data_IF_433263408483
#
_entry.id   IF_433263408483
#
_cell.length_a   1.000
_cell.length_b   1.000
_cell.length_c   1.000
_cell.angle_alpha   90.00
_cell.angle_beta   90.00
_cell.angle_gamma   90.00
#
_symmetry.space_group_name_H-M   'P 1'
#
loop_
_entity.id
_entity.type
_entity.pdbx_description
1 polymer ?
#
# COMPACT_ATOMS: atom_id res chain seq x y z
N UNK A 1 10.81 -7.30 -20.20
CA UNK A 1 10.46 -8.41 -21.09
C UNK A 1 10.45 -9.13 -21.23
N UNK A 2 10.48 -10.85 -21.62
CA UNK A 2 11.39 -12.15 -22.69
C UNK A 2 11.84 -11.58 -23.55
N UNK A 3 11.26 -11.16 -24.67
CA UNK A 3 11.28 -10.89 -25.66
C UNK A 3 12.33 -9.09 -26.14
N UNK A 4 12.73 -8.55 -25.08
CA UNK A 4 13.51 -7.81 -25.29
C UNK A 4 14.64 -8.21 -25.65
N UNK A 5 15.41 -7.26 -26.24
CA UNK A 5 16.78 -7.00 -27.01
C UNK A 5 17.76 -7.25 -25.80
N UNK A 6 18.60 -8.09 -25.51
CA UNK A 6 19.36 -8.65 -24.61
C UNK A 6 20.40 -7.29 -24.22
N UNK A 7 20.78 -6.39 -24.91
CA UNK A 7 21.24 -5.09 -24.28
C UNK A 7 20.34 -4.35 -23.66
N UNK A 8 18.75 -3.95 -23.89
CA UNK A 8 17.87 -3.67 -23.84
C UNK A 8 18.15 -4.21 -22.09
N UNK A 9 18.32 -4.91 -21.78
CA UNK A 9 17.81 -5.93 -21.03
C UNK A 9 18.97 -5.65 -19.58
N UNK A 10 20.23 -5.30 -20.34
CA UNK A 10 21.31 -5.13 -19.45
C UNK A 10 21.09 -3.91 -19.08
N UNK A 11 20.79 -2.91 -19.88
CA UNK A 11 20.57 -1.28 -19.34
C UNK A 11 19.74 -1.00 -18.51
N UNK A 12 18.58 -1.98 -18.89
CA UNK A 12 16.98 -1.98 -17.39
C UNK A 12 17.69 -2.49 -16.27
N UNK A 13 18.55 -3.31 -16.00
CA UNK A 13 19.10 -4.32 -14.70
C UNK A 13 19.98 -2.83 -14.13
N UNK A 14 20.78 -2.15 -14.67
CA UNK A 14 22.03 -1.05 -14.68
C UNK A 14 20.84 -0.28 -14.34
N UNK A 15 20.25 0.37 -14.68
CA UNK A 15 18.76 1.30 -14.41
C UNK A 15 18.04 1.23 -13.00
N UNK A 16 17.71 0.55 -12.83
CA UNK A 16 16.97 -0.29 -11.36
C UNK A 16 17.71 -0.03 -10.68
N UNK A 17 19.05 -0.54 -10.54
CA UNK A 17 20.28 -0.79 -9.49
C UNK A 17 20.50 0.95 -9.15
N UNK A 18 20.69 1.29 -10.25
CA UNK A 18 21.35 3.30 -10.32
C UNK A 18 20.20 3.90 -9.70
N UNK A 19 18.54 3.63 -9.48
CA UNK A 19 18.00 4.28 -9.06
C UNK A 19 17.38 3.96 -7.55
N UNK A 20 16.96 2.15 -7.53
CA UNK A 20 16.36 1.85 -6.47
C UNK A 20 17.19 0.67 -6.05
N UNK A 21 18.53 0.67 -6.52
CA UNK A 21 19.79 -0.59 -5.67
C UNK A 21 19.74 -0.16 -4.58
N UNK A 22 21.26 -0.83 -3.96
CA UNK A 22 21.91 -0.45 -2.62
C UNK A 22 22.40 0.66 -2.24
N UNK A 23 22.83 1.21 -3.61
CA UNK A 23 23.39 2.81 -3.84
C UNK A 23 22.85 3.94 -4.83
N UNK A 24 21.23 3.33 -5.10
CA UNK A 24 20.47 3.69 -5.91
C UNK A 24 19.87 5.44 -4.86
N UNK A 25 20.07 6.23 -6.34
CA UNK A 25 19.83 7.92 -5.63
C UNK A 25 18.56 7.90 -5.45
N UNK A 26 17.19 7.69 -5.42
CA UNK A 26 16.05 7.32 -5.08
C UNK A 26 15.54 6.71 -4.24
N UNK A 27 16.42 5.31 -3.98
CA UNK A 27 16.22 4.33 -2.56
C UNK A 27 16.51 5.42 -1.18
N UNK A 28 18.20 5.92 -1.77
CA UNK A 28 18.57 6.86 -0.67
C UNK A 28 17.29 8.03 0.12
N UNK A 29 16.97 8.68 -0.71
CA UNK A 29 15.78 9.75 -0.29
C UNK A 29 14.79 8.83 0.09
N UNK A 30 14.37 7.57 -0.13
CA UNK A 30 13.02 7.01 0.41
C UNK A 30 13.12 6.74 1.73
N UNK A 31 14.59 5.68 2.03
CA UNK A 31 15.37 5.32 3.60
C UNK A 31 15.08 6.53 4.02
N UNK A 32 15.40 7.61 3.78
CA UNK A 32 15.20 9.22 5.11
C UNK A 32 13.91 8.76 5.72
N UNK A 33 13.42 9.10 4.83
CA UNK A 33 11.40 8.65 5.46
C UNK A 33 10.82 7.16 6.02
N UNK A 34 11.27 5.88 5.51
CA UNK A 34 11.17 4.96 6.57
C UNK A 34 12.04 4.81 7.20
N UNK A 35 13.07 4.85 7.90
CA UNK A 35 14.03 5.09 8.93
C UNK A 35 13.20 5.57 9.83
N UNK A 36 13.01 7.23 9.52
CA UNK A 36 12.00 8.02 10.71
C UNK A 36 11.26 7.55 11.22
N UNK A 37 10.03 6.81 10.25
CA UNK A 37 8.81 6.61 10.41
C UNK A 37 8.72 5.44 11.33
N UNK A 38 9.65 4.70 11.34
CA UNK A 38 10.05 3.09 11.92
C UNK A 38 10.86 3.56 13.45
N UNK A 39 11.54 4.37 13.10
CA UNK A 39 12.11 5.15 14.57
C UNK A 39 11.20 5.93 15.55
N UNK A 40 9.92 5.91 15.03
CA UNK A 40 9.18 6.79 15.85
C UNK A 40 8.43 6.40 16.85
N UNK A 41 7.80 4.96 15.63
CA UNK A 41 6.80 4.31 16.63
C UNK A 41 7.53 2.93 17.84
N UNK A 42 9.19 3.45 18.25
CA UNK A 42 9.98 2.81 19.21
C UNK A 42 9.62 4.36 20.33
N UNK A 43 9.28 5.83 20.25
CA UNK A 43 9.33 6.43 21.35
C UNK A 43 8.20 6.38 21.85
N UNK A 44 8.46 6.76 23.08
CA UNK A 44 6.93 6.60 24.49
C UNK A 44 5.73 6.94 23.53
N UNK A 45 6.30 8.46 23.14
CA UNK A 45 4.74 9.39 22.95
C UNK A 45 4.44 9.44 22.09
N UNK A 46 5.47 9.30 20.85
CA UNK A 46 5.43 9.16 19.50
C UNK A 46 4.42 7.89 19.24
N UNK A 47 4.86 6.92 19.18
CA UNK A 47 4.00 5.74 19.27
C UNK A 47 2.24 5.78 19.71
N UNK A 48 2.11 6.47 20.09
CA UNK A 48 0.29 6.74 20.57
C UNK A 48 -0.15 7.65 19.23
N UNK A 49 0.62 8.10 18.27
CA UNK A 49 -0.54 9.14 17.57
C UNK A 49 -0.59 8.11 16.37
N UNK A 50 -1.69 8.72 15.88
CA UNK A 50 -2.36 7.86 15.12
C UNK A 50 -1.55 8.53 12.75
N UNK A 51 -1.28 7.35 12.44
CA UNK A 51 -1.22 7.60 11.13
C UNK A 51 -2.90 7.43 10.36
N UNK A 52 -2.77 8.55 9.64
CA UNK A 52 -4.37 8.91 9.25
C UNK A 52 -4.12 8.52 7.22
N UNK A 53 -4.58 7.71 6.55
CA UNK A 53 -4.78 6.93 5.11
C UNK A 53 -6.35 7.54 4.54
N UNK A 54 -6.27 8.87 4.92
CA UNK A 54 -8.07 9.28 4.16
C UNK A 54 -8.05 9.69 3.23
N UNK A 55 -7.09 10.41 2.46
CA UNK A 55 -6.64 10.26 1.08
C UNK A 55 -7.71 9.94 0.34
N UNK A 56 -8.58 10.73 -0.53
CA UNK A 56 -9.57 10.11 -1.65
C UNK A 56 -10.74 9.21 -0.46
N UNK A 57 -10.71 9.27 0.58
CA UNK A 57 -11.94 8.44 1.29
C UNK A 57 -12.87 9.13 0.92
N UNK A 58 -13.92 8.07 0.90
CA UNK A 58 -15.61 8.03 0.40
C UNK A 58 -15.63 8.34 -1.54
N UNK A 59 -14.49 8.28 -2.02
CA UNK A 59 -14.87 8.24 -3.93
C UNK A 59 -14.14 7.08 -4.60
N UNK A 60 -13.81 5.91 -3.46
CA UNK A 60 -13.68 4.72 -3.98
C UNK A 60 -14.68 4.26 -4.36
N UNK A 61 -14.94 3.41 -5.71
CA UNK A 61 -15.81 2.42 -6.39
C UNK A 61 -15.17 0.89 -6.40
N UNK A 62 -16.72 0.07 -6.41
CA UNK A 62 -16.28 -1.59 -5.89
C UNK A 62 -17.13 -1.47 -7.19
N UNK A 63 -17.00 -2.67 -8.79
CA UNK A 63 -17.80 -3.06 -9.47
C UNK A 63 -17.53 -1.69 -10.59
N UNK A 64 -16.39 -1.13 -10.78
CA UNK A 64 -15.81 -0.65 -12.18
C UNK A 64 -16.44 -1.43 -13.08
N UNK A 65 -16.54 -1.13 -14.76
CA UNK A 65 -17.00 -1.70 -15.68
C UNK A 65 -15.53 -2.38 -16.27
N UNK A 66 -14.44 -1.85 -16.00
CA UNK A 66 -13.03 -1.66 -16.76
C UNK A 66 -12.36 -2.24 -15.74
N UNK A 67 -12.28 -1.75 -14.25
CA UNK A 67 -11.26 -2.26 -13.76
C UNK A 67 -11.69 -2.90 -12.15
N UNK A 68 -11.21 -3.69 -12.15
CA UNK A 68 -11.76 -4.80 -10.71
C UNK A 68 -10.87 -4.44 -9.82
N UNK A 69 -11.85 -4.77 -8.53
CA UNK A 69 -11.35 -4.36 -7.56
C UNK A 69 -12.05 -3.28 -6.85
N UNK A 70 -11.18 -2.81 -5.53
CA UNK A 70 -11.56 -1.19 -4.96
C UNK A 70 -10.83 -0.17 -5.67
N UNK A 71 -11.59 0.85 -6.36
CA UNK A 71 -10.53 1.46 -7.47
C UNK A 71 -10.92 3.06 -7.14
N UNK A 72 -9.72 3.86 -7.06
CA UNK A 72 -9.53 5.56 -6.63
C UNK A 72 -9.48 5.36 -8.08
N UNK A 73 -9.62 7.15 -8.18
CA UNK A 73 -9.59 7.89 -9.26
C UNK A 73 -8.39 8.63 -9.39
N UNK A 74 -7.02 8.68 -8.59
CA UNK A 74 -5.79 8.86 -8.97
C UNK A 74 -5.23 8.07 -7.93
N UNK A 75 -3.77 8.15 -9.07
CA UNK A 75 -2.01 7.26 -8.26
C UNK A 75 -2.01 8.19 -6.86
N UNK A 76 -2.46 9.83 -7.06
CA UNK A 76 -1.72 10.24 -5.44
C UNK A 76 -3.32 10.39 -4.62
N UNK A 77 -3.37 9.03 -4.23
CA UNK A 77 -4.19 8.75 -2.96
C UNK A 77 -3.84 7.24 -2.19
N UNK A 78 -4.92 7.28 -1.25
CA UNK A 78 -4.75 5.96 -0.14
C UNK A 78 -5.58 5.16 0.02
N UNK A 79 -5.89 5.03 -1.17
CA UNK A 79 -7.20 3.52 -1.34
C UNK A 79 -6.30 2.24 -1.23
N UNK A 80 -5.44 2.05 -1.87
CA UNK A 80 -4.25 0.92 -1.41
C UNK A 80 -4.09 0.73 -0.03
N UNK A 81 -3.75 1.44 0.44
CA UNK A 81 -3.05 1.80 1.81
C UNK A 81 -4.63 1.21 2.71
N UNK A 82 -5.62 1.59 2.22
CA UNK A 82 -6.62 1.74 3.20
C UNK A 82 -7.20 -0.05 3.06
N UNK A 83 -6.69 -0.46 1.68
CA UNK A 83 -7.27 -1.86 1.70
C UNK A 83 -6.04 -2.82 2.20
N UNK A 84 -4.59 -2.57 2.32
CA UNK A 84 -3.29 -3.21 2.86
C UNK A 84 -3.75 -3.14 4.04
N UNK A 85 -3.63 -2.14 5.20
CA UNK A 85 -4.51 -2.04 6.74
C UNK A 85 -5.30 -2.70 7.01
N UNK A 86 -7.00 -2.65 6.41
CA UNK A 86 -7.62 -3.82 6.50
C UNK A 86 -7.48 -4.99 6.30
N UNK A 87 -6.35 -5.37 5.16
CA UNK A 87 -6.19 -6.79 5.24
C UNK A 87 -5.05 -7.38 6.33
N UNK A 88 -4.19 -6.08 6.65
CA UNK A 88 -3.26 -6.71 7.83
C UNK A 88 -3.90 -7.08 9.10
N UNK A 89 -4.92 -5.97 9.66
CA UNK A 89 -5.92 -5.94 10.70
C UNK A 89 -6.37 -7.44 10.94
N UNK A 90 -7.43 -7.70 9.61
CA UNK A 90 -7.56 -8.24 9.54
C UNK A 90 -7.06 -10.30 9.56
N UNK A 91 -6.01 -10.24 9.40
CA UNK A 91 -4.72 -11.57 9.56
C UNK A 91 -4.86 -11.48 10.75
N UNK A 92 -3.95 -10.55 11.45
CA UNK A 92 -3.36 -10.13 12.50
C UNK A 92 -4.73 -10.70 14.04
N UNK A 93 -6.17 -10.39 13.45
CA UNK A 93 -7.02 -10.65 14.36
C UNK A 93 -7.58 -11.82 14.53
N UNK A 94 -7.18 -12.54 13.21
CA UNK A 94 -7.40 -13.75 13.24
C UNK A 94 -6.54 -15.17 13.28
N UNK A 95 -6.94 -16.46 13.69
CA UNK A 95 -6.29 -17.22 14.15
C UNK A 95 -5.87 -18.25 13.16
N UNK A 96 -6.84 -18.09 11.44
CA UNK A 96 -6.96 -19.14 10.84
C UNK A 96 -7.45 -18.55 9.61
N UNK A 97 -7.38 -19.38 8.49
CA UNK A 97 -8.02 -18.87 7.15
C UNK A 97 -9.81 -18.71 6.91
N UNK A 98 -10.09 -19.28 7.61
CA UNK A 98 -11.67 -19.11 8.55
C UNK A 98 -12.31 -18.20 8.51
N UNK A 99 -10.97 -17.86 9.90
CA UNK A 99 -11.64 -16.42 10.48
C UNK A 99 -11.38 -15.29 9.68
N UNK A 100 -10.07 -15.61 8.54
CA UNK A 100 -9.97 -14.53 8.16
C UNK A 100 -11.20 -14.12 6.86
N UNK A 101 -11.54 -15.22 6.07
CA UNK A 101 -12.89 -15.02 5.02
C UNK A 101 -13.58 -14.35 5.70
N UNK A 102 -14.06 -14.86 7.29
CA UNK A 102 -15.41 -14.30 7.47
C UNK A 102 -15.08 -13.23 7.99
N UNK A 103 -14.20 -12.64 8.50
CA UNK A 103 -13.99 -11.18 9.10
C UNK A 103 -13.75 -10.67 7.61
N UNK A 104 -13.16 -10.67 6.24
CA UNK A 104 -13.24 -10.41 5.02
C UNK A 104 -14.48 -10.63 3.93
N UNK A 105 -15.71 -10.60 5.03
CA UNK A 105 -16.63 -11.10 3.82
C UNK A 105 -17.44 -9.77 3.43
N UNK A 106 -16.93 -8.80 3.96
CA UNK A 106 -17.74 -7.36 2.83
C UNK A 106 -16.96 -6.35 3.09
N UNK A 107 -15.18 -6.90 2.84
CA UNK A 107 -14.28 -6.23 2.38
C UNK A 107 -14.59 -4.47 1.40
N UNK A 108 -14.82 -5.06 0.31
CA UNK A 108 -15.32 -4.03 -0.47
C UNK A 108 -16.45 -3.01 0.10
N UNK A 109 -17.68 -3.42 0.71
CA UNK A 109 -18.56 -2.25 1.29
C UNK A 109 -17.79 -1.04 2.35
N UNK A 110 -16.79 -2.23 3.27
CA UNK A 110 -16.16 -1.44 4.36
C UNK A 110 -15.46 -0.67 3.54
N UNK A 111 -14.51 -0.92 2.10
CA UNK A 111 -13.59 0.13 2.02
C UNK A 111 -14.20 1.47 0.87
N UNK A 112 -15.66 0.84 0.67
CA UNK A 112 -16.06 1.84 -0.31
C UNK A 112 -17.21 2.79 0.83
N UNK A 113 -16.98 3.01 1.71
CA UNK A 113 -18.10 3.52 2.94
C UNK A 113 -17.87 4.91 2.59
N UNK A 114 -19.06 6.04 3.01
CA UNK A 114 -18.76 6.94 1.85
C UNK A 114 -18.74 8.24 3.45
N UNK A 115 -19.22 7.58 4.57
CA UNK A 115 -19.13 8.78 5.92
C UNK A 115 -18.10 7.72 7.07
N UNK A 116 -17.05 8.30 7.66
CA UNK A 116 -16.93 7.50 8.69
C UNK A 116 -17.82 7.33 10.08
N UNK A 117 -17.64 6.54 10.79
CA UNK A 117 -18.50 6.10 12.53
C UNK A 117 -18.15 7.56 12.86
#
# INVERSE_FOLDING_TARGET
>A
EKDMPEDLKRRLADSVQRTFGPAGFWESDDNDNMETASQNGKKYQSRDSDLLSNLGFGEDVYGDAVYPGVVGKSAIGETSYRGFYRAYQAHVSSSNWAEFEHASSTWHTELTKTTDR
#
